data_IF_509719948148
#
_entry.id   IF_509719948148
#
_cell.length_a   1.000
_cell.length_b   1.000
_cell.length_c   1.000
_cell.angle_alpha   90.00
_cell.angle_beta   90.00
_cell.angle_gamma   90.00
#
_symmetry.space_group_name_H-M   'P 1'
#
loop_
_entity.id
_entity.type
_entity.pdbx_description
1 polymer ?
#
# COMPACT_ATOMS: atom_id res chain seq x y z
N UNK A 1 -2.52 9.47 -28.36
CA UNK A 1 -3.09 8.53 -27.24
C UNK A 1 -2.23 7.76 -26.76
N UNK A 2 -1.69 8.42 -25.65
CA UNK A 2 -0.30 7.71 -25.28
C UNK A 2 -0.92 6.97 -23.34
N UNK A 3 -1.87 6.21 -23.39
CA UNK A 3 -2.63 5.97 -21.49
C UNK A 3 -1.13 5.10 -21.78
N UNK A 4 -0.53 5.15 -20.61
CA UNK A 4 0.58 4.37 -19.63
C UNK A 4 -0.28 3.43 -19.03
N UNK A 5 0.21 2.33 -19.58
CA UNK A 5 -0.58 0.77 -19.01
C UNK A 5 0.29 1.05 -18.00
N UNK A 6 -1.01 0.55 -16.68
CA UNK A 6 -0.41 0.62 -15.40
C UNK A 6 -0.18 -0.96 -15.04
N UNK A 7 1.15 -0.89 -14.85
CA UNK A 7 1.71 -2.41 -14.97
C UNK A 7 1.37 -2.82 -13.50
N UNK A 8 0.14 -3.79 -13.20
CA UNK A 8 -0.10 -4.21 -12.07
C UNK A 8 0.77 -5.05 -11.85
N UNK A 9 1.57 -5.58 -10.68
CA UNK A 9 2.82 -6.25 -9.90
C UNK A 9 1.38 -6.91 -8.59
N UNK A 10 1.64 -7.98 -8.34
CA UNK A 10 1.07 -8.85 -7.22
C UNK A 10 2.02 -9.25 -6.41
N UNK A 11 2.12 -8.88 -4.93
CA UNK A 11 3.47 -9.06 -4.12
C UNK A 11 2.23 -9.47 -3.06
N UNK A 12 3.68 -9.96 -2.11
CA UNK A 12 3.02 -10.59 -0.42
C UNK A 12 3.18 -9.23 0.57
N UNK A 13 2.62 -9.10 1.32
CA UNK A 13 3.04 -8.21 2.23
C UNK A 13 2.40 -8.10 3.90
N UNK A 14 3.02 -7.99 5.09
CA UNK A 14 2.20 -8.19 6.11
C UNK A 14 1.66 -6.36 6.58
N UNK A 15 0.50 -6.66 7.02
CA UNK A 15 -0.08 -5.30 7.89
C UNK A 15 0.76 -5.10 9.34
N UNK A 16 1.25 -4.71 9.61
CA UNK A 16 1.94 -4.48 10.69
C UNK A 16 1.34 -3.42 12.10
N UNK A 17 0.59 -2.05 11.57
CA UNK A 17 -0.05 -1.38 11.91
C UNK A 17 -1.05 -0.53 11.18
N UNK A 18 -2.20 0.27 12.10
CA UNK A 18 -2.92 0.51 11.66
C UNK A 18 -3.56 1.76 12.27
N UNK A 19 -3.71 3.03 11.58
CA UNK A 19 -4.24 3.90 12.62
C UNK A 19 -5.65 4.80 11.76
N UNK A 20 -6.04 5.45 12.12
CA UNK A 20 -7.16 6.12 11.50
C UNK A 20 -6.55 7.52 10.54
N UNK A 21 -5.17 7.48 10.25
CA UNK A 21 -4.53 7.91 9.00
C UNK A 21 -3.94 7.16 7.76
N UNK A 22 -3.61 6.41 8.64
CA UNK A 22 -2.78 5.38 7.86
C UNK A 22 -2.81 3.68 8.19
N UNK A 23 -1.90 2.57 7.67
CA UNK A 23 -1.15 1.70 8.04
C UNK A 23 0.34 1.51 7.44
N UNK A 24 0.74 0.79 8.27
CA UNK A 24 1.92 0.22 7.97
C UNK A 24 2.10 -1.11 7.45
N UNK A 25 3.15 -1.14 6.59
CA UNK A 25 3.21 -2.72 5.57
C UNK A 25 4.82 -2.85 5.55
N UNK A 26 5.11 -4.36 5.92
CA UNK A 26 6.08 -4.73 5.77
C UNK A 26 5.93 -5.92 4.24
N UNK A 27 7.10 -5.81 3.29
CA UNK A 27 6.88 -6.25 1.90
C UNK A 27 8.43 -6.79 1.24
N UNK A 28 8.46 -7.79 0.54
CA UNK A 28 9.76 -7.82 -0.02
C UNK A 28 10.00 -7.12 -1.11
N UNK A 29 8.67 -6.80 -1.48
CA UNK A 29 8.64 -6.40 -2.86
C UNK A 29 9.04 -4.54 -3.21
N UNK A 30 9.68 -3.72 -3.80
CA UNK A 30 10.44 -2.35 -3.87
C UNK A 30 9.58 -1.41 -4.38
N UNK A 31 8.47 -1.27 -3.07
CA UNK A 31 7.69 -0.23 -3.28
C UNK A 31 8.38 1.61 -3.44
N UNK A 32 7.58 2.69 -3.94
CA UNK A 32 8.37 3.88 -3.83
C UNK A 32 7.16 4.33 -3.81
N UNK A 33 7.60 5.56 -3.25
CA UNK A 33 6.53 6.74 -2.81
C UNK A 33 5.81 7.26 -4.12
N UNK A 34 4.09 7.74 -3.61
CA UNK A 34 3.34 7.70 -4.56
C UNK A 34 2.58 6.19 -5.48
N UNK A 35 3.18 4.63 -5.74
CA UNK A 35 2.68 3.89 -5.63
C UNK A 35 1.33 3.68 -4.92
N UNK A 36 0.29 3.57 -5.82
CA UNK A 36 -1.25 2.90 -4.96
C UNK A 36 -1.08 1.83 -4.74
N UNK A 37 -1.85 0.85 -4.25
CA UNK A 37 -1.70 -0.42 -3.44
C UNK A 37 -2.95 -0.85 -3.28
N UNK A 38 -3.74 -1.49 -3.59
CA UNK A 38 -4.84 -2.55 -3.21
C UNK A 38 -4.43 -3.70 -2.49
N UNK A 39 -5.39 -4.27 -1.60
CA UNK A 39 -5.07 -5.01 -0.72
C UNK A 39 -6.49 -5.55 -0.72
N UNK A 40 -6.20 -7.38 -1.13
CA UNK A 40 -6.61 -8.35 -1.39
C UNK A 40 -6.54 -9.10 0.11
N UNK A 41 -7.40 -9.18 0.85
CA UNK A 41 -7.68 -9.89 1.80
C UNK A 41 -9.26 -10.28 1.97
N UNK A 42 -9.39 -11.53 1.88
CA UNK A 42 -10.59 -12.43 1.56
C UNK A 42 -11.62 -12.24 2.71
N UNK A 43 -11.43 -11.76 3.78
CA UNK A 43 -11.96 -12.06 5.32
C UNK A 43 -12.13 -11.34 6.07
N UNK A 44 -11.69 -10.29 6.09
CA UNK A 44 -11.51 -9.24 7.43
C UNK A 44 -11.79 -7.59 6.92
N UNK A 45 -13.14 -7.48 7.15
CA UNK A 45 -13.67 -6.04 6.93
C UNK A 45 -13.06 -4.75 7.50
N UNK A 46 -12.04 -5.22 8.96
CA UNK A 46 -11.34 -4.34 9.44
C UNK A 46 -10.02 -3.57 8.66
N UNK A 47 -9.74 -4.85 7.68
CA UNK A 47 -8.69 -3.86 7.15
C UNK A 47 -8.57 -3.45 5.43
N UNK A 48 -7.98 -1.97 5.48
CA UNK A 48 -7.63 -1.19 4.76
C UNK A 48 -7.74 -1.68 2.69
N UNK A 49 -8.90 -1.85 2.23
CA UNK A 49 -8.59 -1.90 0.70
C UNK A 49 -7.70 -1.48 0.01
N UNK A 50 -7.12 -0.48 0.05
CA UNK A 50 -6.21 0.26 -0.24
C UNK A 50 -5.41 1.28 0.07
N UNK A 51 -3.97 1.65 -0.19
CA UNK A 51 -3.41 2.73 0.34
C UNK A 51 -2.16 3.08 -0.76
N UNK A 52 -2.17 4.77 -0.67
CA UNK A 52 -1.01 5.38 -1.30
C UNK A 52 -0.19 5.27 -0.17
N UNK A 53 1.12 4.90 -1.23
CA UNK A 53 2.37 5.20 -0.61
C UNK A 53 3.27 6.58 -0.44
N UNK A 54 3.55 6.62 1.13
CA UNK A 54 3.52 8.06 1.84
C UNK A 54 5.38 8.05 2.16
N UNK A 55 6.10 6.81 2.60
CA UNK A 55 7.27 7.31 3.02
C UNK A 55 7.69 5.39 2.66
N UNK A 56 8.94 5.03 2.39
CA UNK A 56 9.61 3.91 2.58
C UNK A 56 10.76 3.70 3.91
N UNK A 57 11.26 2.71 4.60
CA UNK A 57 12.79 2.40 4.87
C UNK A 57 12.65 0.87 4.70
N UNK A 58 14.05 0.72 4.13
CA UNK A 58 14.54 -0.51 3.35
C UNK A 58 14.97 -0.99 5.13
N UNK A 59 15.08 -2.13 5.31
CA UNK A 59 15.56 -2.92 6.03
C UNK A 59 16.00 -4.41 5.78
N UNK A 60 17.03 -4.33 5.58
CA UNK A 60 17.53 -5.54 4.85
C UNK A 60 17.16 -6.26 3.57
N UNK A 61 16.37 -7.21 3.49
CA UNK A 61 15.73 -7.58 2.16
C UNK A 61 14.29 -7.28 1.99
N UNK A 62 14.08 -6.52 3.34
CA UNK A 62 12.71 -5.81 3.31
C UNK A 62 12.81 -4.52 3.19
N UNK A 63 11.37 -4.01 2.75
CA UNK A 63 10.70 -2.75 2.78
C UNK A 63 9.34 -2.46 3.66
N UNK A 64 9.54 -1.59 4.52
CA UNK A 64 8.48 -0.87 5.27
C UNK A 64 8.43 0.00 5.00
N UNK A 65 6.77 0.30 4.62
CA UNK A 65 6.15 1.01 4.37
C UNK A 65 4.82 1.98 4.98
N UNK A 66 4.52 3.30 4.76
CA UNK A 66 3.32 3.87 5.25
C UNK A 66 2.86 4.37 4.52
N UNK A 67 1.44 3.96 4.76
CA UNK A 67 0.24 4.01 3.39
C UNK A 67 -0.94 4.96 4.21
N UNK A 68 -1.20 6.01 3.48
CA UNK A 68 -2.59 6.66 3.76
C UNK A 68 -3.91 5.74 2.92
N UNK A 69 -4.56 5.40 3.97
CA UNK A 69 -5.63 4.55 3.51
C UNK A 69 -7.08 5.65 3.06
N UNK A 70 -7.34 6.88 3.52
CA UNK A 70 -8.28 7.53 3.45
C UNK A 70 -7.86 8.73 1.94
N UNK A 71 -8.59 8.31 0.77
CA UNK A 71 -8.78 9.28 -0.15
C UNK A 71 -9.76 10.28 0.29
N UNK A 72 -9.91 11.36 0.28
CA UNK A 72 -10.70 12.43 0.49
C UNK A 72 -11.68 12.10 -0.72
N UNK A 73 -12.45 10.86 -0.57
CA UNK A 73 -13.48 11.27 -2.04
C UNK A 73 -14.49 12.28 -1.37
N UNK A 74 -13.79 13.66 -2.12
CA UNK A 74 -15.11 14.51 -2.99
C UNK A 74 -16.30 14.08 -3.55
N UNK A 75 -17.27 13.47 -3.38
CA UNK A 75 -18.42 13.36 -3.84
C UNK A 75 -19.16 14.25 -3.42
#
# INVERSE_FOLDING_TARGET
MGGRDATRVEAKGSIVDISDQGFCMITTYPLQKGHAITIRDRGNEKMPGYGLVKWIEKAGSTYRAGLWHRFPVNI
#
